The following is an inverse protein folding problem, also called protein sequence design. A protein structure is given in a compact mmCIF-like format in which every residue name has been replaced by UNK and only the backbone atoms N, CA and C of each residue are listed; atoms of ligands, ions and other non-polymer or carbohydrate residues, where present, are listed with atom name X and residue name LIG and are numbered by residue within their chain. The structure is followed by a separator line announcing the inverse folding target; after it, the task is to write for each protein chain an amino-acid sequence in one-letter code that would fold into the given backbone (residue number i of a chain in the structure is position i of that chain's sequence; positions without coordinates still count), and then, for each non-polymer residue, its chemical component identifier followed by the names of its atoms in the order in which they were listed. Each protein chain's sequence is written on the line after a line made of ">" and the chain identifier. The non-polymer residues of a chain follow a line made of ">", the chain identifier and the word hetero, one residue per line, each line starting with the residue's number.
data_IF_062868330122
#
_entry.id   IF_062868330122
#
_cell.length_a   1.000
_cell.length_b   1.000
_cell.length_c   1.000
_cell.angle_alpha   90.00
_cell.angle_beta   90.00
_cell.angle_gamma   90.00
#
_symmetry.space_group_name_H-M   'P 1'
#
loop_
_entity.id
_entity.type
_entity.pdbx_description
1 polymer ?
#
# COMPACT_ATOMS: atom_id res chain seq x y z
N UNK A 1 16.47 -12.87 -24.60
CA UNK A 1 15.68 -12.70 -25.29
C UNK A 1 14.30 -12.20 -24.33
N UNK A 2 13.66 -11.66 -25.33
CA UNK A 2 12.53 -10.88 -24.88
C UNK A 2 11.59 -11.46 -24.31
N UNK A 3 10.86 -11.21 -22.96
CA UNK A 3 9.75 -11.95 -22.30
C UNK A 3 8.69 -11.34 -22.08
N UNK A 4 7.68 -12.20 -22.04
CA UNK A 4 6.22 -11.08 -22.02
C UNK A 4 5.35 -11.74 -21.26
N UNK A 5 4.67 -10.91 -20.67
CA UNK A 5 3.12 -11.67 -19.77
C UNK A 5 2.26 -10.96 -20.06
N UNK A 6 1.27 -10.92 -19.89
CA UNK A 6 -0.41 -10.59 -20.10
C UNK A 6 -0.95 -9.80 -19.03
N UNK A 7 -1.34 -8.45 -19.53
CA UNK A 7 -1.94 -7.64 -18.49
C UNK A 7 -3.48 -7.15 -19.36
N UNK A 8 -4.25 -7.22 -18.62
CA UNK A 8 -5.63 -6.99 -18.37
C UNK A 8 -5.66 -7.24 -20.01
N UNK A 9 -5.35 -8.50 -20.72
CA UNK A 9 -5.54 -8.83 -22.39
C UNK A 9 -4.44 -8.06 -23.24
N UNK A 10 -3.32 -7.43 -22.96
CA UNK A 10 -2.37 -7.15 -23.65
C UNK A 10 -1.22 -7.57 -23.05
N UNK A 11 -0.22 -8.00 -24.43
CA UNK A 11 0.90 -8.63 -24.21
C UNK A 11 1.62 -7.23 -23.92
N UNK A 12 2.53 -7.33 -22.79
CA UNK A 12 3.47 -6.40 -22.18
C UNK A 12 5.34 -6.90 -22.19
N UNK A 13 6.01 -6.39 -22.93
CA UNK A 13 7.36 -7.13 -23.07
C UNK A 13 7.39 -6.36 -21.56
N UNK A 14 8.76 -7.64 -20.68
CA UNK A 14 9.63 -7.58 -19.54
C UNK A 14 11.10 -7.65 -19.90
N UNK A 15 12.16 -7.68 -19.16
CA UNK A 15 13.30 -8.02 -19.02
C UNK A 15 13.83 -7.44 -18.12
N UNK A 16 14.20 -6.68 -17.08
CA UNK A 16 15.07 -6.56 -15.56
C UNK A 16 13.77 -6.50 -14.32
N UNK A 17 12.64 -6.19 -14.94
CA UNK A 17 11.97 -5.83 -13.65
C UNK A 17 11.82 -6.76 -12.66
N UNK A 18 11.79 -6.57 -11.50
CA UNK A 18 11.91 -7.24 -10.25
C UNK A 18 10.79 -7.82 -9.83
N UNK A 19 9.72 -7.36 -10.03
CA UNK A 19 8.39 -8.04 -9.93
C UNK A 19 6.83 -7.33 -10.87
N UNK A 20 5.99 -8.16 -11.02
CA UNK A 20 5.10 -7.32 -11.36
C UNK A 20 4.31 -6.37 -11.52
N UNK A 21 4.56 -5.25 -10.26
CA UNK A 21 4.08 -4.04 -10.13
C UNK A 21 5.09 -3.36 -11.36
N UNK A 22 6.25 -3.70 -11.05
CA UNK A 22 6.81 -2.59 -11.97
C UNK A 22 6.78 -2.69 -13.61
N UNK A 23 6.22 -3.79 -14.05
CA UNK A 23 5.85 -4.37 -15.33
C UNK A 23 4.77 -3.68 -15.24
N UNK A 24 3.45 -3.97 -14.91
CA UNK A 24 2.17 -2.83 -14.61
C UNK A 24 2.30 -1.53 -15.18
N UNK A 25 3.21 -0.59 -14.10
CA UNK A 25 3.44 0.31 -14.18
C UNK A 25 3.91 1.09 -15.79
N UNK A 26 5.26 0.23 -16.17
CA UNK A 26 5.57 0.23 -17.29
C UNK A 26 4.76 0.23 -17.89
N UNK A 27 3.61 -0.53 -18.34
CA UNK A 27 2.82 -0.74 -19.71
C UNK A 27 1.62 0.81 -19.05
N UNK A 28 2.07 1.78 -18.48
CA UNK A 28 1.10 3.10 -18.40
C UNK A 28 -0.08 2.37 -17.07
N UNK A 29 -0.28 1.40 -16.31
CA UNK A 29 -1.20 1.49 -15.64
C UNK A 29 -0.98 1.86 -13.89
N UNK A 30 -1.53 2.62 -13.85
CA UNK A 30 -1.11 3.28 -12.01
C UNK A 30 -1.77 2.64 -11.41
N UNK A 31 -1.27 1.40 -10.42
CA UNK A 31 -1.81 -0.04 -9.48
C UNK A 31 -1.66 1.01 -8.51
N UNK A 32 -2.37 1.29 -7.19
CA UNK A 32 -2.10 1.62 -6.28
C UNK A 32 -1.40 1.20 -5.24
N UNK A 33 -0.39 1.80 -4.37
CA UNK A 33 0.29 1.28 -2.99
C UNK A 33 0.49 2.33 -2.70
N UNK A 34 0.39 1.85 -1.32
CA UNK A 34 0.98 2.75 0.04
C UNK A 34 2.25 2.53 0.23
N UNK A 35 2.73 0.98 0.39
CA UNK A 35 3.93 0.58 1.40
C UNK A 35 5.05 0.38 0.35
N UNK A 36 4.94 0.41 -1.04
CA UNK A 36 5.52 0.34 -1.94
C UNK A 36 6.80 1.27 -2.12
N UNK A 37 7.98 1.37 -2.65
CA UNK A 37 9.07 2.78 -2.89
C UNK A 37 10.06 2.11 -3.75
N UNK A 38 10.41 2.23 -5.12
CA UNK A 38 11.41 1.82 -5.77
C UNK A 38 13.10 1.69 -4.87
N UNK A 39 13.24 2.80 -4.27
CA UNK A 39 14.12 2.71 -3.08
C UNK A 39 14.62 1.68 -1.63
N UNK A 40 13.15 1.63 -1.68
CA UNK A 40 13.21 1.11 -0.10
C UNK A 40 13.02 -0.63 0.12
N UNK A 41 12.46 -1.14 0.41
CA UNK A 41 12.58 -2.54 1.09
C UNK A 41 10.93 -2.71 0.48
N UNK A 42 10.56 -4.12 0.01
CA UNK A 42 9.16 -4.27 -0.52
C UNK A 42 8.88 -5.56 0.84
N UNK A 43 7.55 -5.03 1.67
CA UNK A 43 7.19 -5.89 2.85
C UNK A 43 5.60 -6.19 2.01
N UNK A 44 5.29 -5.53 1.23
CA UNK A 44 3.73 -6.07 0.58
C UNK A 44 2.70 -6.04 1.52
N UNK A 45 2.87 -4.96 2.70
CA UNK A 45 2.35 -5.28 4.09
C UNK A 45 0.58 -4.08 3.66
N UNK A 46 0.62 -3.01 2.59
CA UNK A 46 -0.33 -2.71 2.43
C UNK A 46 -1.96 -2.97 1.91
N UNK A 47 -1.41 -4.45 1.04
CA UNK A 47 -2.52 -4.98 0.13
C UNK A 47 -2.84 -4.09 -1.21
N UNK A 48 -2.65 -2.90 -1.51
CA UNK A 48 -2.97 -2.14 -2.41
C UNK A 48 -3.30 -2.61 -3.83
N UNK A 49 -1.59 -3.08 -3.70
CA UNK A 49 -1.32 -3.48 -5.21
C UNK A 49 -1.59 -4.91 -5.81
N UNK A 50 -3.02 -5.54 -4.60
CA UNK A 50 -3.54 -6.65 -5.00
C UNK A 50 -4.18 -6.93 -6.56
N UNK A 51 -3.49 -8.19 -7.22
CA UNK A 51 -3.88 -8.07 -8.17
C UNK A 51 -4.71 -9.91 -8.42
N UNK A 52 -5.21 -10.52 -9.81
CA UNK A 52 -5.30 -11.68 -10.05
C UNK A 52 -4.36 -12.39 -11.24
N UNK A 53 -4.16 -13.28 -10.79
CA UNK A 53 -3.50 -14.02 -11.81
C UNK A 53 -3.76 -15.53 -11.79
N UNK A 54 -4.11 -15.01 -13.09
CA UNK A 54 -5.16 -16.20 -13.86
C UNK A 54 -4.13 -17.28 -13.08
N UNK A 55 -5.43 -18.37 -12.87
CA UNK A 55 -4.52 -19.84 -12.37
C UNK A 55 -4.25 -19.92 -11.14
N UNK A 56 -4.14 -19.14 -10.30
CA UNK A 56 -3.91 -18.36 -8.91
C UNK A 56 -4.85 -18.69 -7.82
N UNK A 57 -4.81 -19.57 -7.06
CA UNK A 57 -5.86 -19.61 -5.87
C UNK A 57 -6.66 -18.67 -5.64
N UNK A 58 -5.20 -17.37 -4.65
CA UNK A 58 -5.92 -15.93 -4.37
C UNK A 58 -5.09 -14.64 -4.77
N UNK A 59 -5.78 -13.83 -4.69
CA UNK A 59 -5.18 -12.51 -5.36
C UNK A 59 -3.53 -12.55 -4.74
N UNK A 60 -2.56 -12.38 -5.72
CA UNK A 60 -1.58 -12.07 -5.01
C UNK A 60 -1.14 -10.11 -4.80
N UNK A 61 -0.27 -10.04 -4.45
CA UNK A 61 0.53 -8.25 -4.26
C UNK A 61 1.36 -8.35 -5.09
N UNK A 62 1.32 -7.83 -6.27
CA UNK A 62 1.84 -7.56 -7.76
C UNK A 62 3.49 -6.82 -6.89
N UNK A 63 4.04 -5.99 -5.99
CA UNK A 63 5.18 -5.75 -5.59
C UNK A 63 5.38 -6.59 -5.01
N UNK A 64 5.73 -7.25 -4.44
CA UNK A 64 6.01 -8.83 -4.10
C UNK A 64 5.98 -9.81 -4.70
N UNK A 65 5.13 -10.09 -5.96
CA UNK A 65 5.11 -11.46 -6.98
C UNK A 65 5.83 -11.54 -8.00
N UNK A 66 6.65 -12.17 -8.17
CA UNK A 66 8.01 -12.34 -9.32
C UNK A 66 7.10 -12.63 -10.72
N UNK A 67 8.16 -11.65 -11.33
CA UNK A 67 7.81 -11.97 -13.04
C UNK A 67 8.38 -13.29 -13.38
N UNK A 68 7.32 -13.63 -14.11
CA UNK A 68 7.65 -15.23 -14.91
C UNK A 68 6.53 -14.83 -16.39
N UNK A 69 7.32 -15.62 -17.48
CA UNK A 69 6.69 -15.56 -18.62
C UNK A 69 5.57 -16.34 -18.97
N UNK A 70 4.94 -15.81 -20.11
CA UNK A 70 3.07 -16.13 -20.08
C UNK A 70 2.45 -15.94 -19.06
N UNK A 71 2.79 -15.38 -17.73
CA UNK A 71 1.54 -15.37 -16.80
C UNK A 71 0.73 -14.27 -17.15
N UNK A 72 -0.74 -14.46 -16.79
CA UNK A 72 -1.44 -13.40 -17.29
C UNK A 72 -2.54 -12.81 -16.10
N UNK A 73 -2.19 -11.46 -15.76
CA UNK A 73 -2.95 -10.31 -14.69
C UNK A 73 -3.70 -9.53 -15.05
N UNK A 74 -5.02 -9.47 -13.95
CA UNK A 74 -5.65 -8.85 -14.11
C UNK A 74 -6.00 -7.82 -13.11
N UNK A 75 -5.81 -6.93 -13.53
CA UNK A 75 -5.51 -5.22 -12.37
C UNK A 75 -7.10 -4.89 -11.46
N UNK A 76 -7.91 -4.96 -12.56
CA UNK A 76 -9.09 -4.54 -11.62
C UNK A 76 -10.19 -5.41 -12.07
N UNK A 77 -10.26 -6.66 -12.02
CA UNK A 77 -11.30 -7.73 -11.76
C UNK A 77 -12.12 -7.18 -10.65
N UNK A 78 -13.63 -7.71 -10.82
CA UNK A 78 -14.42 -7.70 -9.38
C UNK A 78 -13.90 -8.50 -8.50
N UNK A 79 -13.09 -8.74 -8.04
CA UNK A 79 -12.71 -9.74 -7.05
C UNK A 79 -11.54 -8.56 -6.65
N UNK A 80 -10.57 -8.27 -7.37
CA UNK A 80 -9.74 -6.93 -7.30
C UNK A 80 -10.11 -5.72 -6.37
N UNK A 81 -11.16 -5.22 -7.22
CA UNK A 81 -11.87 -3.95 -6.91
C UNK A 81 -12.27 -4.52 -5.54
N UNK A 82 -13.09 -5.33 -5.14
CA UNK A 82 -14.04 -5.40 -3.48
C UNK A 82 -12.71 -5.52 -2.91
N UNK A 83 -11.34 -6.92 -3.18
CA UNK A 83 -10.66 -6.84 -2.21
C UNK A 83 -9.93 -5.44 -1.92
N UNK A 84 -9.55 -4.56 -2.73
CA UNK A 84 -8.81 -3.25 -2.44
C UNK A 84 -9.99 -2.33 -1.60
N UNK A 85 -11.37 -2.79 -2.13
CA UNK A 85 -12.77 -1.68 -1.00
C UNK A 85 -12.05 -2.12 0.39
N UNK A 86 -11.97 -3.11 0.21
CA UNK A 86 -12.43 -4.01 1.77
C UNK A 86 -10.95 -3.35 2.70
N UNK A 87 -10.06 -3.54 2.04
CA UNK A 87 -8.54 -3.22 2.35
C UNK A 87 -8.43 -1.70 2.84
N UNK A 88 -8.88 -1.05 2.29
CA UNK A 88 -9.00 0.69 2.43
C UNK A 88 -9.81 0.91 3.54
N UNK A 89 -11.10 0.40 3.40
CA UNK A 89 -11.82 0.35 4.33
C UNK A 89 -11.26 -0.32 5.75
N UNK A 90 -10.29 -1.11 5.72
CA UNK A 90 -9.98 -1.75 7.56
C UNK A 90 -8.90 -0.75 7.36
N UNK A 91 -8.24 0.03 6.44
CA UNK A 91 -6.99 0.86 7.18
C UNK A 91 -7.87 2.19 7.49
N UNK A 92 -9.01 2.39 6.96
CA UNK A 92 -9.27 3.74 7.37
C UNK A 92 -10.50 3.38 8.24
N UNK A 93 -10.77 2.20 9.11
CA UNK A 93 -11.16 2.17 10.01
C UNK A 93 -10.67 2.52 11.35
N UNK A 94 -9.09 2.43 11.38
CA UNK A 94 -7.94 2.89 12.51
C UNK A 94 -7.55 4.10 12.25
N UNK A 95 -8.02 4.67 11.18
CA UNK A 95 -7.36 5.72 11.09
C UNK A 95 -8.14 7.34 11.26
N UNK A 96 -7.18 8.51 11.74
CA UNK A 96 -7.94 9.52 12.05
C UNK A 96 -8.60 10.46 10.76
N UNK A 97 -10.46 10.36 10.95
CA UNK A 97 -10.63 10.89 9.60
C UNK A 97 -11.26 12.51 9.88
N UNK A 98 -10.03 13.31 10.10
CA UNK A 98 -10.48 14.58 10.01
C UNK A 98 -9.59 15.14 9.06
N UNK A 99 -10.08 14.68 8.32
CA UNK A 99 -9.38 15.28 6.51
C UNK A 99 -9.53 16.66 6.83
N UNK A 100 -10.97 17.22 6.99
CA UNK A 100 -10.88 19.00 6.44
C UNK A 100 -9.90 19.70 7.22
N UNK A 101 -9.26 19.09 8.75
CA UNK A 101 -8.15 19.74 9.16
C UNK A 101 -6.63 19.32 9.27
N UNK A 102 -6.95 18.07 8.39
CA UNK A 102 -5.87 17.62 8.35
C UNK A 102 -4.62 17.94 7.42
N UNK A 103 -3.15 18.27 7.54
CA UNK A 103 -2.08 19.10 7.03
C UNK A 103 -1.74 18.01 5.73
N UNK A 104 -2.71 16.69 5.39
CA UNK A 104 -2.18 16.24 4.15
C UNK A 104 -3.30 16.45 3.25
N UNK A 105 -4.71 16.98 3.70
CA UNK A 105 -6.41 17.49 3.05
C UNK A 105 -5.60 18.04 1.16
N UNK A 106 -6.20 16.98 0.23
CA UNK A 106 -6.24 17.57 -1.21
C UNK A 106 -5.11 17.12 -1.55
N UNK A 107 -3.91 16.50 -0.59
CA UNK A 107 -2.40 15.79 -0.99
C UNK A 107 -2.47 14.66 -0.39
N UNK A 108 -3.27 13.83 -0.50
CA UNK A 108 -3.31 12.33 0.48
C UNK A 108 -3.76 11.44 -0.62
N UNK A 109 -2.78 10.43 -0.89
CA UNK A 109 -2.94 9.15 -1.48
C UNK A 109 -4.32 8.07 -1.17
N UNK A 110 -4.23 7.98 0.27
CA UNK A 110 -5.35 7.68 1.10
C UNK A 110 -6.80 8.12 0.63
N UNK A 111 -6.94 9.48 0.97
CA UNK A 111 -8.40 10.55 0.18
C UNK A 111 -8.53 10.06 -1.12
N UNK A 112 -7.45 9.94 -1.84
CA UNK A 112 -7.94 9.82 -3.22
C UNK A 112 -8.00 9.02 -3.72
N UNK A 113 -7.77 8.00 -2.93
CA UNK A 113 -8.34 6.48 -3.08
C UNK A 113 -9.40 6.31 -3.04
N UNK A 114 -9.73 6.45 -1.21
CA UNK A 114 -11.05 6.70 -1.25
C UNK A 114 -12.08 6.76 -1.95
N UNK A 115 -12.14 7.57 -2.79
CA UNK A 115 -13.10 8.57 -3.70
C UNK A 115 -13.00 8.13 -4.95
N UNK A 116 -11.80 7.52 -5.50
CA UNK A 116 -11.56 6.49 -6.63
C UNK A 116 -12.69 4.82 -6.57
N UNK A 117 -12.43 4.46 -5.55
CA UNK A 117 -13.15 3.04 -4.79
C UNK A 117 -14.31 3.65 -4.04
N UNK A 118 -15.32 4.62 -3.95
CA UNK A 118 -16.20 4.52 -3.23
C UNK A 118 -16.69 4.51 -2.03
N UNK A 119 -15.54 4.83 -0.94
CA UNK A 119 -15.25 4.42 0.56
C UNK A 119 -16.07 5.73 1.16
N UNK A 120 -17.37 5.59 1.09
CA UNK A 120 -18.02 6.98 2.03
C UNK A 120 -18.10 6.19 3.15
N UNK A 121 -18.17 5.25 3.71
CA UNK A 121 -18.49 4.65 4.83
C UNK A 121 -17.75 3.67 5.31
N UNK A 122 -17.30 3.18 6.45
CA UNK A 122 -17.20 2.31 7.11
C UNK A 122 -17.78 0.96 8.07
N UNK A 123 -17.82 0.13 7.26
CA UNK A 123 -18.65 -1.41 7.54
C UNK A 123 -18.09 -1.77 8.61
N UNK A 124 -16.95 -1.58 9.05
CA UNK A 124 -16.60 -2.61 10.03
C UNK A 124 -16.77 -1.77 11.60
N UNK A 125 -17.60 -2.67 12.32
CA UNK A 125 -17.52 -2.18 13.83
C UNK A 125 -16.28 -2.33 14.55
N UNK A 126 -15.88 -1.43 15.88
CA UNK A 126 -15.05 -1.80 16.29
C UNK A 126 -14.79 -0.63 17.40
N UNK A 127 -13.60 -0.78 18.03
CA UNK A 127 -12.68 0.19 18.62
C UNK A 127 -11.56 1.25 17.90
N UNK A 128 -11.37 2.54 17.56
CA UNK A 128 -9.75 2.62 17.05
C UNK A 128 -9.23 3.21 18.23
N UNK A 129 -7.88 2.66 18.01
CA UNK A 129 -6.44 3.32 18.66
C UNK A 129 -6.82 4.93 18.98
N UNK A 130 -6.64 5.31 20.14
CA UNK A 130 -6.21 6.52 20.36
C UNK A 130 -4.44 6.13 20.77
N UNK A 131 -4.05 7.65 20.33
CA UNK A 131 -2.68 7.89 20.30
C UNK A 131 -2.65 9.19 21.13
N UNK A 132 -1.83 10.15 22.42
CA UNK A 132 -1.53 11.20 21.96
C UNK A 132 -0.40 11.78 21.23
N UNK A 133 -0.29 12.76 20.48
CA UNK A 133 0.50 13.35 19.54
C UNK A 133 1.83 13.43 20.29
N UNK A 134 2.99 12.99 19.69
CA UNK A 134 4.59 13.16 20.16
C UNK A 134 5.08 14.68 19.47
N UNK A 135 5.22 15.30 20.52
CA UNK A 135 5.70 16.81 20.35
C UNK A 135 7.25 17.19 20.96
N UNK A 136 7.36 15.76 21.47
CA UNK A 136 8.62 15.71 21.85
C UNK A 136 9.86 16.93 21.32
N UNK A 137 10.24 16.45 20.08
CA UNK A 137 11.13 16.72 19.33
C UNK A 137 10.46 18.62 18.92
N UNK A 138 11.50 19.21 18.81
CA UNK A 138 11.02 21.14 18.04
C UNK A 138 10.69 20.94 16.94
N UNK A 139 10.94 19.87 16.24
CA UNK A 139 11.66 19.89 14.49
C UNK A 139 10.67 18.41 13.57
N UNK A 140 10.24 17.57 15.01
CA UNK A 140 9.31 16.34 14.23
C UNK A 140 8.08 16.41 15.07
N UNK A 141 6.66 16.44 14.41
CA UNK A 141 5.49 15.83 15.20
C UNK A 141 4.91 14.79 14.56
N UNK A 142 4.91 13.69 15.94
CA UNK A 142 4.11 12.63 15.36
C UNK A 142 3.01 12.27 15.78
N UNK A 143 2.20 11.58 15.04
CA UNK A 143 0.75 11.85 14.88
C UNK A 143 0.69 10.26 14.42
N UNK A 144 0.33 9.19 15.94
CA UNK A 144 0.01 7.79 15.38
C UNK A 144 -1.61 7.87 14.55
N UNK A 145 -2.38 8.43 15.27
CA UNK A 145 -3.33 8.36 14.61
C UNK A 145 -3.76 8.42 12.78
N UNK A 146 -2.51 9.08 12.73
CA UNK A 146 -2.94 9.15 11.00
C UNK A 146 -1.96 8.16 10.16
N UNK A 147 -1.30 7.37 10.97
CA UNK A 147 -0.43 6.62 10.84
C UNK A 147 -0.81 5.50 9.80
N UNK A 148 -0.58 4.79 8.49
CA UNK A 148 -1.51 3.83 8.21
C UNK A 148 -0.31 2.79 7.97
N UNK A 149 0.59 2.27 9.01
CA UNK A 149 1.50 1.33 8.74
C UNK A 149 2.08 0.72 7.95
N UNK A 150 2.53 1.54 7.27
CA UNK A 150 3.18 1.47 5.58
C UNK A 150 4.83 1.18 5.44
N UNK A 151 5.21 1.36 6.92
CA UNK A 151 6.67 1.21 7.26
C UNK A 151 7.36 1.84 6.26
N UNK A 152 7.52 2.81 5.75
CA UNK A 152 8.28 3.49 4.50
C UNK A 152 9.39 4.18 5.61
N UNK A 153 9.15 5.22 6.90
CA UNK A 153 9.91 5.63 7.13
C UNK A 153 11.14 4.78 8.32
N UNK A 154 10.64 3.45 8.79
CA UNK A 154 11.35 2.58 9.17
C UNK A 154 12.09 1.95 8.25
N UNK A 155 11.80 1.48 6.48
CA UNK A 155 12.62 1.48 6.07
C UNK A 155 13.83 2.27 5.77
N UNK A 156 13.24 3.78 5.64
CA UNK A 156 14.39 4.70 4.93
C UNK A 156 15.38 4.89 6.46
N UNK A 157 15.02 4.41 7.63
CA UNK A 157 15.49 5.14 8.66
C UNK A 157 16.68 3.67 8.78
N UNK A 158 16.25 2.62 8.75
CA UNK A 158 16.85 1.67 9.39
C UNK A 158 17.75 0.80 7.82
N UNK A 159 17.28 0.68 6.34
CA UNK A 159 17.90 0.46 5.66
C UNK A 159 18.89 1.59 4.91
N UNK A 160 18.51 2.16 4.60
CA UNK A 160 19.18 3.76 3.53
C UNK A 160 19.61 4.59 4.86
N UNK A 161 19.38 5.51 5.46
CA UNK A 161 19.97 5.82 6.56
C UNK A 161 20.91 5.14 8.00
N UNK A 162 20.61 3.86 7.99
CA UNK A 162 21.29 2.68 8.65
C UNK A 162 21.56 3.26 10.23
N UNK A 163 20.46 3.84 10.43
CA UNK A 163 20.26 4.55 12.03
C UNK A 163 19.47 3.97 12.92
N UNK A 164 18.68 3.50 12.27
CA UNK A 164 17.37 2.51 13.02
C UNK A 164 16.71 3.12 13.96
N UNK A 165 16.82 4.28 14.37
CA UNK A 165 15.48 4.66 15.49
C UNK A 165 14.52 4.84 15.55
N UNK A 166 13.76 4.54 14.42
CA UNK A 166 12.50 4.10 14.22
C UNK A 166 12.01 2.87 13.85
N UNK A 167 11.72 2.30 14.48
CA UNK A 167 10.59 1.31 14.39
C UNK A 167 9.69 0.71 14.33
N UNK A 168 9.22 -0.56 14.47
CA UNK A 168 7.36 -0.72 14.73
C UNK A 168 7.22 -1.00 15.89
N UNK A 169 6.74 -0.90 17.39
CA UNK A 169 6.33 -1.41 18.35
C UNK A 169 4.78 -2.28 18.58
N UNK A 170 4.60 -3.10 19.04
CA UNK A 170 3.86 -3.89 19.50
C UNK A 170 3.18 -4.43 18.34
N UNK A 171 2.26 -5.43 18.52
CA UNK A 171 1.53 -6.51 17.56
C UNK A 171 0.09 -6.25 17.19
N UNK A 172 -0.29 -6.97 16.09
CA UNK A 172 -1.49 -6.74 15.71
C UNK A 172 -1.94 -5.34 15.13
N UNK A 173 -3.54 -5.41 16.25
CA UNK A 173 -4.20 -4.12 16.13
C UNK A 173 -3.24 -2.64 16.53
N UNK A 174 -2.89 -2.96 17.77
CA UNK A 174 -1.89 -2.35 18.68
C UNK A 174 -0.93 -1.48 18.13
N UNK A 175 -0.11 -2.32 17.13
CA UNK A 175 1.00 -1.66 16.08
C UNK A 175 1.35 -0.39 16.12
N UNK A 176 2.11 0.21 16.16
CA UNK A 176 2.47 1.35 16.20
C UNK A 176 3.93 1.73 15.32
N UNK A 177 4.24 2.73 15.22
CA UNK A 177 5.54 3.13 14.65
C UNK A 177 5.85 4.35 15.99
N UNK A 178 6.82 3.79 16.46
CA UNK A 178 7.86 4.64 17.47
C UNK A 178 9.46 5.06 17.51
#
# INVERSE_FOLDING_TARGET
>A
KMKYMTINNRQVAFDDEKNVLQVIRKSGINLPTFCYHSELSTYGACRMCVVEIVGARALQAACVYPVAEGIEVLTHSPKVKAARKSTLELILSNHDRKCLTCVRNRNCELQALADELGVTDITFDGVRNEYDVDELSPSIVRDNNKCILCRRCVSMCKNIQTVGAIDTMERGFKTQVT
#
